data_IF_986106285080
#
_entry.id   IF_986106285080
#
_cell.length_a   1.000
_cell.length_b   1.000
_cell.length_c   1.000
_cell.angle_alpha   90.00
_cell.angle_beta   90.00
_cell.angle_gamma   90.00
#
_symmetry.space_group_name_H-M   'P 1'
#
loop_
_entity.id
_entity.type
_entity.pdbx_description
1 polymer ?
#
# COMPACT_ATOMS: atom_id res chain seq x y z
N UNK A 1 -4.82 14.42 7.80
CA UNK A 1 -4.10 14.76 8.77
C UNK A 1 -4.09 16.14 9.25
N UNK A 2 -3.90 17.44 8.42
CA UNK A 2 -3.86 18.64 8.74
C UNK A 2 -5.31 19.03 9.09
N UNK A 3 -5.92 19.11 8.65
CA UNK A 3 -7.52 19.45 8.81
C UNK A 3 -7.92 18.90 10.02
N UNK A 4 -7.89 17.49 10.36
CA UNK A 4 -7.83 16.97 11.46
C UNK A 4 -7.38 17.81 12.73
N UNK A 5 -6.17 17.74 12.72
CA UNK A 5 -5.28 18.18 13.85
C UNK A 5 -5.53 19.74 14.22
N UNK A 6 -5.85 20.62 12.97
CA UNK A 6 -6.43 21.84 13.30
C UNK A 6 -8.27 22.33 14.05
N UNK A 7 -8.93 20.93 13.52
CA UNK A 7 -10.35 21.17 14.02
C UNK A 7 -10.04 20.63 15.58
N UNK A 8 -9.18 20.11 16.28
CA UNK A 8 -9.01 19.33 17.38
C UNK A 8 -8.19 20.21 18.25
N UNK A 9 -7.04 21.13 17.70
CA UNK A 9 -6.97 22.42 18.32
C UNK A 9 -7.48 23.30 18.77
N UNK A 10 -8.33 23.49 17.91
CA UNK A 10 -9.25 25.11 17.53
C UNK A 10 -10.59 24.68 18.44
N UNK A 11 -10.59 23.00 18.85
CA UNK A 11 -11.69 23.11 19.56
C UNK A 11 -10.54 22.71 21.29
N UNK A 12 -10.03 22.63 21.43
CA UNK A 12 -8.69 22.03 22.86
C UNK A 12 -8.35 23.46 23.00
N UNK A 13 -7.82 24.06 22.14
CA UNK A 13 -7.11 24.98 22.99
C UNK A 13 -7.68 26.50 23.86
N UNK A 14 -9.08 26.19 24.28
CA UNK A 14 -9.75 27.33 25.12
C UNK A 14 -9.88 26.56 26.26
N UNK A 15 -9.96 25.28 26.03
CA UNK A 15 -9.85 24.57 27.01
C UNK A 15 -9.12 24.54 28.18
N UNK A 16 -7.43 24.15 27.50
CA UNK A 16 -6.36 24.51 27.66
C UNK A 16 -6.14 25.59 28.47
N UNK A 17 -5.81 26.78 27.39
CA UNK A 17 -6.06 27.91 28.28
C UNK A 17 -7.19 28.60 29.15
N UNK A 18 -8.02 27.68 29.47
CA UNK A 18 -9.02 27.90 30.73
C UNK A 18 -8.34 26.99 31.73
N UNK A 19 -7.71 26.33 31.57
CA UNK A 19 -7.01 25.00 32.84
C UNK A 19 -7.95 23.99 32.93
N UNK A 20 -8.78 23.79 31.87
CA UNK A 20 -9.81 23.06 32.63
C UNK A 20 -9.75 21.63 31.78
N UNK A 21 -8.71 21.51 30.69
CA UNK A 21 -8.35 20.61 30.41
C UNK A 21 -7.54 19.01 31.29
N UNK A 22 -8.05 17.92 31.06
CA UNK A 22 -7.34 16.89 32.12
C UNK A 22 -5.97 16.03 30.91
N UNK A 23 -5.12 15.96 30.71
CA UNK A 23 -4.31 15.23 30.17
C UNK A 23 -4.70 13.53 30.20
N UNK A 24 -4.74 13.22 29.53
CA UNK A 24 -5.04 11.46 29.59
C UNK A 24 -3.78 10.87 29.47
N UNK A 25 -3.26 10.21 30.40
CA UNK A 25 -1.56 9.18 29.60
C UNK A 25 -2.26 8.49 28.54
N UNK A 26 -1.30 8.27 28.04
CA UNK A 26 -0.84 7.34 26.78
C UNK A 26 -0.77 6.07 27.16
N UNK A 27 -1.15 4.96 26.79
CA UNK A 27 -1.03 3.59 26.82
C UNK A 27 0.29 2.99 26.23
N UNK A 28 1.35 3.28 26.80
CA UNK A 28 2.61 3.10 26.26
C UNK A 28 2.87 1.56 25.95
N UNK A 29 2.33 0.55 26.32
CA UNK A 29 2.26 -0.79 25.79
C UNK A 29 1.58 -0.63 24.50
N UNK A 30 0.90 -0.24 24.17
CA UNK A 30 0.09 -0.19 22.86
C UNK A 30 0.56 0.95 21.50
N UNK A 31 1.85 0.87 22.02
CA UNK A 31 2.44 2.09 21.56
C UNK A 31 3.10 1.05 20.21
N UNK A 32 2.95 1.47 18.87
CA UNK A 32 4.05 1.19 17.66
C UNK A 32 4.69 2.20 16.98
N UNK A 33 6.05 1.40 16.40
CA UNK A 33 6.63 2.43 15.73
C UNK A 33 7.34 2.56 14.44
N UNK A 34 7.59 3.07 13.43
CA UNK A 34 7.72 3.24 11.99
C UNK A 34 8.93 3.82 11.87
N UNK A 35 9.14 3.30 10.97
CA UNK A 35 10.72 3.81 10.43
C UNK A 35 10.20 4.85 9.05
N UNK A 36 11.24 5.20 8.82
CA UNK A 36 11.73 6.41 7.44
C UNK A 36 11.23 4.79 6.12
N UNK A 37 10.18 5.38 5.09
CA UNK A 37 10.18 4.80 4.11
C UNK A 37 11.57 4.71 3.46
N UNK A 38 11.69 3.76 2.34
CA UNK A 38 12.81 3.26 1.60
C UNK A 38 12.09 3.06 -0.31
N UNK A 39 12.74 3.13 -0.94
CA UNK A 39 12.45 2.69 -2.35
C UNK A 39 12.49 1.27 -2.21
N UNK A 40 13.03 0.60 -1.71
CA UNK A 40 12.99 -0.75 -1.43
C UNK A 40 11.08 -1.49 -0.57
N UNK A 41 10.80 -0.34 -0.33
CA UNK A 41 9.38 -0.79 0.18
C UNK A 41 8.79 -1.11 -0.62
N UNK A 42 8.49 -0.61 -1.74
CA UNK A 42 7.85 -0.75 -3.15
C UNK A 42 7.29 -1.84 -3.88
N UNK A 43 8.00 -2.88 -3.69
CA UNK A 43 7.66 -4.50 -4.24
C UNK A 43 6.31 -4.76 -3.30
N UNK A 44 5.44 -5.37 -4.36
CA UNK A 44 4.82 -6.33 -4.01
C UNK A 44 4.91 -7.45 -3.08
N UNK A 45 4.51 -8.28 -2.37
CA UNK A 45 4.18 -9.82 -1.81
C UNK A 45 3.03 -10.66 -1.92
N UNK A 46 2.58 -10.67 -3.82
CA UNK A 46 1.37 -11.71 -3.24
C UNK A 46 0.80 -12.75 -2.54
N UNK A 47 2.22 -13.47 -1.64
CA UNK A 47 2.11 -14.31 -1.06
C UNK A 47 1.06 -13.79 0.59
N UNK A 48 0.97 -12.45 0.42
CA UNK A 48 0.10 -11.74 1.16
C UNK A 48 -1.49 -11.82 0.86
N UNK A 49 -1.96 -11.25 2.52
CA UNK A 49 -3.28 -11.24 1.97
C UNK A 49 -3.86 -9.99 1.28
N UNK A 50 -5.10 -10.04 0.58
CA UNK A 50 -5.29 -8.57 -0.60
C UNK A 50 -5.81 -7.46 -0.35
N UNK A 51 -5.79 -7.56 1.59
CA UNK A 51 -6.52 -6.52 2.13
C UNK A 51 -5.38 -5.83 2.43
N UNK A 52 -4.15 -6.65 2.95
CA UNK A 52 -3.07 -6.29 3.51
C UNK A 52 -2.38 -5.50 2.34
N UNK A 53 -2.25 -5.70 0.89
CA UNK A 53 -1.61 -5.41 -0.31
C UNK A 53 -2.52 -4.12 -0.62
N UNK A 54 -3.60 -4.17 -0.81
CA UNK A 54 -4.53 -2.87 -0.91
C UNK A 54 -4.62 -1.59 0.29
N UNK A 55 -4.23 -1.87 1.12
CA UNK A 55 -3.69 -1.22 2.25
C UNK A 55 -2.82 -0.06 1.98
N UNK A 56 -1.21 -0.94 1.41
CA UNK A 56 0.09 -0.70 1.45
C UNK A 56 0.03 0.07 0.53
N UNK A 57 -0.40 -0.36 -0.41
CA UNK A 57 -1.06 0.45 -2.14
C UNK A 57 -1.19 1.98 -1.93
N UNK A 58 -2.55 2.07 -0.74
CA UNK A 58 -2.82 3.49 -0.31
C UNK A 58 -2.09 4.44 0.57
N UNK A 59 -1.49 3.31 1.50
CA UNK A 59 -0.34 4.02 2.51
C UNK A 59 0.79 4.20 1.53
N UNK A 60 1.06 4.30 0.84
CA UNK A 60 2.54 4.45 -0.13
C UNK A 60 2.09 5.07 -1.21
N UNK A 61 1.00 5.75 -1.99
CA UNK A 61 0.71 6.17 -2.50
C UNK A 61 1.47 7.68 -2.95
N UNK A 62 2.09 7.83 -3.74
CA UNK A 62 2.86 9.25 -4.45
C UNK A 62 4.76 8.60 -3.53
N UNK A 63 4.77 8.58 -2.41
CA UNK A 63 6.33 8.06 -2.68
C UNK A 63 6.34 6.99 -1.21
N UNK A 64 6.78 5.77 -1.35
CA UNK A 64 7.71 5.35 -2.97
C UNK A 64 6.59 4.48 -4.50
N UNK A 65 5.74 4.22 -3.61
CA UNK A 65 4.61 4.18 -4.78
C UNK A 65 4.64 2.31 -4.15
N UNK A 66 4.04 1.79 -4.91
CA UNK A 66 4.09 -0.13 -4.89
C UNK A 66 4.27 -0.58 -6.25
N UNK A 67 5.21 -1.74 -6.46
CA UNK A 67 5.19 -1.84 -7.87
C UNK A 67 5.33 -3.53 -7.56
N UNK A 68 5.29 -4.00 -9.43
CA UNK A 68 5.27 -5.51 -9.35
C UNK A 68 6.01 -5.21 -10.40
N UNK A 69 6.98 -6.71 -11.12
CA UNK A 69 7.37 -6.68 -12.01
C UNK A 69 6.61 -7.39 -13.39
N UNK A 70 6.63 -7.39 -14.59
CA UNK A 70 6.08 -8.14 -15.50
C UNK A 70 7.31 -8.05 -16.70
N UNK A 71 7.59 -9.06 -16.98
CA UNK A 71 8.39 -9.67 -18.12
C UNK A 71 9.80 -8.78 -18.06
N UNK A 72 10.44 -8.53 -17.13
CA UNK A 72 11.40 -7.85 -16.97
C UNK A 72 11.12 -6.13 -16.63
N UNK A 73 9.45 -5.54 -17.07
CA UNK A 73 8.99 -4.01 -17.04
C UNK A 73 8.39 -4.46 -15.25
N UNK A 74 9.36 -2.78 -14.90
CA UNK A 74 8.56 -2.42 -13.65
C UNK A 74 7.40 -1.30 -13.34
N UNK A 75 6.50 -2.30 -13.57
CA UNK A 75 4.84 -1.57 -12.76
C UNK A 75 4.57 -0.96 -11.53
N UNK A 76 3.74 0.11 -11.79
CA UNK A 76 3.86 1.11 -10.55
C UNK A 76 2.37 0.84 -10.46
N UNK A 77 1.71 0.16 -9.01
CA UNK A 77 0.78 0.57 -8.79
C UNK A 77 -0.03 1.57 -8.01
N UNK A 78 -1.30 2.23 -9.07
CA UNK A 78 -1.09 3.74 -7.90
C UNK A 78 -2.38 3.54 -7.49
N UNK A 79 -3.38 2.25 -7.64
CA UNK A 79 -4.76 2.23 -6.43
C UNK A 79 -4.97 1.31 -7.14
N UNK A 80 -5.64 0.24 -5.92
CA UNK A 80 -6.42 -0.89 -5.90
C UNK A 80 -7.01 -1.46 -4.79
N UNK A 81 -8.13 -2.29 -5.00
CA UNK A 81 -8.65 -2.95 -3.66
C UNK A 81 -8.72 -4.59 -3.72
N UNK A 82 -9.05 -5.13 -2.38
CA UNK A 82 -8.84 -6.27 -2.56
C UNK A 82 -10.71 -6.67 -2.47
N UNK A 83 -10.58 -7.98 -3.03
CA UNK A 83 -12.11 -8.65 -3.67
C UNK A 83 -11.72 -10.06 -2.88
N UNK A 84 -13.22 -10.60 -2.43
CA UNK A 84 -13.09 -11.65 -2.04
C UNK A 84 -12.81 -12.69 -3.28
N UNK A 85 -12.09 -14.28 -2.75
CA UNK A 85 -11.94 -15.12 -3.78
C UNK A 85 -11.51 -16.27 -3.62
N UNK A 86 -11.86 -17.23 -4.60
CA UNK A 86 -10.96 -18.92 -4.03
C UNK A 86 -9.53 -19.11 -4.31
N UNK A 87 -9.52 -19.78 -3.78
CA UNK A 87 -7.58 -20.14 -4.05
C UNK A 87 -7.31 -20.29 -5.42
N UNK A 88 -5.83 -19.62 -5.12
CA UNK A 88 -5.16 -19.62 -6.97
C UNK A 88 -3.44 -19.93 -6.39
N UNK A 89 -2.90 -19.73 -7.34
CA UNK A 89 -1.71 -19.48 -7.38
C UNK A 89 -1.40 -17.66 -7.20
N UNK A 90 -0.76 -17.73 -5.48
CA UNK A 90 -0.17 -16.44 -5.38
C UNK A 90 0.75 -15.21 -6.58
N UNK A 91 -0.07 -14.33 -7.19
CA UNK A 91 0.69 -13.49 -8.02
C UNK A 91 0.22 -14.02 -9.16
N UNK A 92 -0.61 -15.34 -9.30
CA UNK A 92 -1.50 -15.04 -10.96
C UNK A 92 -2.52 -14.24 -11.30
N UNK A 93 -2.18 -14.00 -12.59
CA UNK A 93 -2.87 -13.34 -13.35
C UNK A 93 -4.59 -13.58 -13.51
N UNK A 94 -5.55 -13.02 -13.02
CA UNK A 94 -7.24 -14.01 -13.33
C UNK A 94 -7.33 -13.19 -14.23
N UNK A 95 -7.33 -11.92 -14.42
CA UNK A 95 -8.16 -11.35 -15.35
C UNK A 95 -7.64 -9.81 -15.54
N UNK A 96 -7.91 -9.42 -16.93
CA UNK A 96 -7.16 -8.21 -17.15
C UNK A 96 -8.83 -7.40 -17.95
N UNK A 97 -9.00 -6.52 -17.43
CA UNK A 97 -10.49 -5.57 -17.97
C UNK A 97 -10.42 -4.36 -17.59
N UNK A 98 -11.84 -3.78 -17.99
CA UNK A 98 -12.16 -2.24 -17.69
C UNK A 98 -12.00 -1.98 -16.39
N UNK A 99 -12.13 -2.94 -15.59
CA UNK A 99 -12.40 -2.95 -13.82
C UNK A 99 -10.89 -2.75 -13.14
N UNK A 100 -10.18 -3.42 -14.05
CA UNK A 100 -8.84 -3.90 -13.44
C UNK A 100 -7.80 -4.75 -14.01
N UNK A 101 -6.67 -5.13 -13.57
CA UNK A 101 -6.08 -6.36 -13.46
C UNK A 101 -6.11 -7.04 -12.42
N UNK A 102 -6.40 -8.42 -12.18
CA UNK A 102 -7.07 -8.76 -10.81
C UNK A 102 -6.03 -10.26 -10.68
N UNK A 103 -5.29 -10.01 -9.61
CA UNK A 103 -3.94 -10.93 -9.21
C UNK A 103 -4.44 -11.66 -7.82
N UNK A 104 -4.28 -12.97 -7.90
CA UNK A 104 -4.32 -13.81 -6.60
C UNK A 104 -3.28 -13.53 -6.06
N UNK A 105 -3.77 -13.46 -4.63
CA UNK A 105 -2.82 -13.65 -3.21
C UNK A 105 -3.53 -14.74 -2.51
N UNK A 106 -2.42 -14.50 -1.21
CA UNK A 106 -2.52 -15.67 -0.50
C UNK A 106 -3.70 -15.93 0.69
N UNK A 107 -4.44 -14.98 0.04
CA UNK A 107 -5.96 -14.94 0.68
C UNK A 107 -6.46 -13.66 0.00
N UNK A 108 -7.51 -13.96 -0.76
CA UNK A 108 -8.48 -13.30 -2.02
C UNK A 108 -7.78 -12.69 -2.89
N UNK A 109 -8.19 -11.85 -3.74
CA UNK A 109 -7.48 -11.29 -4.85
C UNK A 109 -7.30 -9.68 -4.57
N UNK A 110 -6.49 -9.31 -5.54
CA UNK A 110 -6.07 -7.94 -5.46
C UNK A 110 -6.39 -7.13 -6.98
N UNK A 111 -6.93 -6.34 -6.88
CA UNK A 111 -7.90 -5.37 -8.43
C UNK A 111 -6.75 -4.44 -8.29
N UNK A 112 -5.94 -4.36 -9.22
CA UNK A 112 -5.59 -2.69 -9.85
C UNK A 112 -6.02 -2.08 -10.48
N UNK A 113 -6.66 -1.25 -10.00
CA UNK A 113 -7.04 -0.06 -11.07
C UNK A 113 -6.41 0.85 -11.68
N UNK A 114 -5.40 1.52 -11.07
CA UNK A 114 -4.69 2.35 -11.58
C UNK A 114 -3.12 1.39 -12.20
N UNK A 115 -2.43 1.79 -12.87
CA UNK A 115 -1.15 1.25 -13.31
C UNK A 115 -0.37 2.52 -14.14
N UNK A 116 0.86 2.45 -13.83
CA UNK A 116 2.04 2.93 -14.79
C UNK A 116 3.15 2.17 -15.44
N UNK A 117 3.34 2.29 -16.48
CA UNK A 117 4.77 1.98 -16.89
C UNK A 117 5.77 2.79 -16.61
N UNK A 118 7.01 2.32 -16.53
CA UNK A 118 8.08 3.76 -16.54
C UNK A 118 7.94 4.43 -17.80
N UNK A 119 8.37 5.74 -17.18
CA UNK A 119 8.22 6.59 -18.15
C UNK A 119 7.15 7.31 -18.52
N UNK A 120 5.94 6.41 -17.99
CA UNK A 120 4.42 6.76 -18.69
C UNK A 120 3.57 7.51 -17.60
N UNK A 121 2.56 7.99 -18.22
CA UNK A 121 1.35 8.39 -17.14
C UNK A 121 0.71 7.32 -16.26
N UNK A 122 0.26 7.67 -14.95
CA UNK A 122 -0.43 6.59 -14.21
C UNK A 122 -2.00 6.85 -14.81
N UNK A 123 -2.34 5.53 -15.28
CA UNK A 123 -4.06 5.53 -16.20
C UNK A 123 -4.71 4.55 -15.72
N UNK A 124 -6.26 4.48 -15.67
CA UNK A 124 -7.10 3.83 -15.26
C UNK A 124 -6.37 2.46 -16.18
N UNK A 125 -7.12 1.37 -15.57
CA UNK A 125 -6.95 0.04 -15.95
C UNK A 125 -7.21 -0.24 -17.39
N UNK A 126 -8.40 -0.16 -17.39
CA UNK A 126 -9.04 0.50 -19.13
C UNK A 126 -7.91 1.07 -20.38
N UNK A 127 -8.19 1.99 -20.04
CA UNK A 127 -6.40 2.59 -20.61
C UNK A 127 -5.19 2.02 -20.94
N UNK A 128 -4.46 1.63 -19.65
CA UNK A 128 -3.30 0.84 -19.39
C UNK A 128 -3.09 -0.49 -20.15
N UNK A 129 -4.38 -0.96 -20.44
CA UNK A 129 -4.72 -2.73 -21.37
C UNK A 129 -4.79 -2.34 -22.40
N UNK A 130 -5.21 -0.79 -22.84
CA UNK A 130 -5.39 -0.69 -24.41
C UNK A 130 -3.60 -0.87 -25.10
N UNK A 131 -2.80 -0.29 -24.04
CA UNK A 131 -1.43 -0.03 -24.66
C UNK A 131 -0.39 -1.41 -24.05
N UNK A 132 -0.91 -1.87 -23.06
CA UNK A 132 0.02 -3.30 -22.49
C UNK A 132 -1.16 -4.39 -21.84
N UNK A 133 -0.35 -5.41 -22.65
CA UNK A 133 -1.15 -6.69 -22.36
C UNK A 133 -0.54 -7.48 -21.03
N UNK A 134 -1.12 -7.50 -20.03
CA UNK A 134 -0.88 -8.40 -18.67
C UNK A 134 -1.79 -10.39 -19.16
N UNK A 135 -0.42 -10.97 -19.51
CA UNK A 135 -1.63 -12.30 -19.92
C UNK A 135 -1.97 -13.04 -19.04
N UNK A 136 -3.56 -13.15 -18.84
CA UNK A 136 -3.90 -14.05 -17.87
C UNK A 136 -3.31 -15.62 -17.73
N UNK A 137 -3.37 -15.95 -16.38
CA UNK A 137 -2.31 -17.14 -16.50
C UNK A 137 -0.82 -16.79 -15.66
N UNK A 138 -0.23 -15.72 -16.31
CA UNK A 138 1.28 -15.61 -15.75
C UNK A 138 1.15 -15.44 -14.61
N UNK A 139 2.15 -16.09 -13.79
CA UNK A 139 2.27 -15.79 -12.35
C UNK A 139 3.35 -14.70 -12.46
N UNK A 140 2.98 -13.82 -11.61
CA UNK A 140 4.36 -12.39 -11.19
C UNK A 140 4.79 -12.99 -9.98
N UNK A 141 6.13 -13.05 -10.28
CA UNK A 141 6.96 -12.69 -8.83
C UNK A 141 7.02 -11.95 -7.57
N UNK A 142 6.53 -12.88 -6.49
CA UNK A 142 6.60 -12.06 -5.31
C UNK A 142 7.92 -11.41 -4.88
N UNK A 143 7.61 -9.84 -4.63
CA UNK A 143 8.63 -9.10 -4.24
C UNK A 143 8.91 -9.10 -2.51
N UNK A 144 10.20 -8.83 -1.83
CA UNK A 144 10.17 -8.30 -0.26
C UNK A 144 9.69 -7.58 -0.45
N UNK A 145 8.63 -7.38 1.07
CA UNK A 145 7.86 -6.87 1.90
C UNK A 145 7.63 -6.49 3.10
N UNK A 146 9.34 -5.60 3.11
CA UNK A 146 9.53 -5.14 4.75
C UNK A 146 8.14 -4.51 5.72
N UNK A 147 8.36 -4.35 6.72
CA UNK A 147 7.83 -4.15 8.20
C UNK A 147 7.34 -3.20 7.78
N UNK A 148 6.32 -2.08 8.34
CA UNK A 148 6.54 -0.92 8.03
C UNK A 148 6.25 -0.03 9.61
N UNK A 149 5.56 -1.00 10.41
CA UNK A 149 4.83 -0.41 11.49
C UNK A 149 5.38 -1.72 12.66
N UNK A 150 5.78 -2.08 13.83
CA UNK A 150 6.56 -2.63 14.50
C UNK A 150 6.07 -2.13 16.44
N UNK A 151 5.84 -3.52 17.04
CA UNK A 151 5.71 -3.23 18.10
C UNK A 151 6.69 -3.00 19.06
N UNK A 152 8.12 -2.75 18.19
CA UNK A 152 9.45 -3.32 18.89
C UNK A 152 9.78 -1.98 17.88
N UNK A 153 10.45 -0.89 19.15
CA UNK A 153 11.61 0.02 18.33
C UNK A 153 12.29 -0.64 16.75
N UNK A 154 12.32 0.16 15.70
CA UNK A 154 13.04 -0.36 14.34
C UNK A 154 14.48 0.23 15.02
N UNK A 155 15.59 -0.98 14.91
CA UNK A 155 17.10 -0.55 14.87
C UNK A 155 17.46 0.47 14.12
N UNK A 156 18.14 1.87 14.50
CA UNK A 156 18.81 2.13 13.72
C UNK A 156 19.85 1.47 12.93
N UNK A 157 19.73 1.45 11.81
CA UNK A 157 21.35 0.88 10.39
C UNK A 157 21.90 2.23 10.94
N UNK A 158 23.05 2.20 11.69
CA UNK A 158 24.41 3.18 11.33
C UNK A 158 24.79 3.07 9.61
N UNK A 159 24.05 4.57 8.67
CA UNK A 159 24.39 4.52 7.83
C UNK A 159 26.51 4.43 7.80
N UNK A 160 27.00 3.36 7.69
CA UNK A 160 28.37 3.77 6.85
C UNK A 160 28.75 4.15 5.77
#
# INVERSE_FOLDING_TARGET
MGVLAGELLHRTLPQILAQASVPIPQEHAQATFTRRLLRTDAPLDFKADAVVLAQRIKALAGWPGSTFEHQGVLLKVGAAYALAGTAATAGEILAQGREGVRIACGQGHLVCTHLQRPGGKMLPAAEFSAGYRLEVGTVLASGVMPELVSAQPFSSRKTS
#
